data_IF_775727173281
#
_entry.id   IF_775727173281
#
_cell.length_a   1.000
_cell.length_b   1.000
_cell.length_c   1.000
_cell.angle_alpha   90.00
_cell.angle_beta   90.00
_cell.angle_gamma   90.00
#
_symmetry.space_group_name_H-M   'P 1'
#
loop_
_entity.id
_entity.type
_entity.pdbx_description
1 polymer ?
#
# COMPACT_ATOMS: atom_id res chain seq x y z
N UNK A 1 39.33 -16.92 -24.67
CA UNK A 1 39.96 -17.23 -23.09
C UNK A 1 39.01 -17.05 -21.95
N UNK A 2 37.82 -17.54 -21.87
CA UNK A 2 36.54 -17.35 -21.19
C UNK A 2 36.22 -18.20 -19.85
N UNK A 3 36.31 -17.20 -18.73
CA UNK A 3 36.28 -18.10 -17.37
C UNK A 3 34.53 -18.29 -17.28
N UNK A 4 34.11 -19.74 -17.41
CA UNK A 4 33.10 -19.96 -16.75
C UNK A 4 33.08 -20.34 -15.27
N UNK A 5 31.84 -19.25 -14.86
CA UNK A 5 31.30 -19.51 -13.33
C UNK A 5 30.97 -20.58 -13.25
N UNK A 6 31.03 -21.07 -12.09
CA UNK A 6 30.78 -22.55 -11.58
C UNK A 6 29.26 -21.94 -11.02
N UNK A 7 28.49 -23.03 -11.27
CA UNK A 7 27.61 -23.30 -10.41
C UNK A 7 27.59 -23.98 -9.40
N UNK A 8 27.65 -23.59 -8.26
CA UNK A 8 27.13 -23.90 -7.04
C UNK A 8 26.18 -24.82 -6.64
N UNK A 9 26.31 -26.39 -6.62
CA UNK A 9 25.02 -27.13 -6.66
C UNK A 9 24.64 -26.97 -4.97
N UNK A 10 23.83 -26.50 -4.55
CA UNK A 10 23.28 -26.17 -3.32
C UNK A 10 22.83 -27.47 -2.87
N UNK A 11 23.47 -28.56 -2.17
CA UNK A 11 22.91 -29.71 -1.18
C UNK A 11 22.03 -29.25 -0.27
N UNK A 12 20.47 -30.07 -0.38
CA UNK A 12 19.20 -29.33 0.08
C UNK A 12 19.23 -30.49 1.48
N UNK A 13 19.83 -29.19 2.41
CA UNK A 13 19.78 -30.12 4.12
C UNK A 13 18.21 -30.61 4.18
N UNK A 14 18.04 -31.40 5.02
CA UNK A 14 16.42 -31.77 5.50
C UNK A 14 16.00 -30.41 5.80
N UNK A 15 14.85 -29.78 5.85
CA UNK A 15 13.91 -28.92 6.44
C UNK A 15 13.01 -29.45 6.88
N UNK A 16 13.39 -29.43 8.62
CA UNK A 16 12.21 -29.49 9.65
C UNK A 16 11.03 -28.43 9.47
N UNK A 17 10.24 -29.28 8.84
CA UNK A 17 8.67 -28.87 8.82
C UNK A 17 7.82 -28.46 9.86
N UNK A 18 8.45 -28.58 11.16
CA UNK A 18 7.36 -29.31 12.43
C UNK A 18 7.26 -28.17 12.95
N UNK A 19 8.28 -26.89 13.22
CA UNK A 19 8.39 -25.55 13.88
C UNK A 19 7.69 -24.54 13.37
N UNK A 20 6.83 -24.19 14.18
CA UNK A 20 6.34 -22.08 13.69
C UNK A 20 7.45 -21.21 13.56
N UNK A 21 7.95 -21.05 11.94
CA UNK A 21 8.76 -20.39 11.96
C UNK A 21 8.90 -19.23 12.12
N UNK A 22 9.25 -17.80 13.13
CA UNK A 22 9.19 -16.63 13.53
C UNK A 22 9.19 -15.90 12.06
N UNK A 23 8.30 -14.77 12.36
CA UNK A 23 8.18 -13.95 11.31
C UNK A 23 9.34 -13.32 11.24
N UNK A 24 9.86 -12.54 10.23
CA UNK A 24 11.19 -11.89 9.99
C UNK A 24 11.05 -11.20 9.23
N UNK A 25 11.95 -9.84 8.85
CA UNK A 25 11.59 -8.81 7.63
C UNK A 25 12.07 -9.31 6.36
N UNK A 26 11.29 -9.19 5.27
CA UNK A 26 11.13 -10.07 4.23
C UNK A 26 12.49 -10.07 3.70
N UNK A 27 13.66 -9.25 3.82
CA UNK A 27 14.78 -9.38 2.85
C UNK A 27 15.07 -10.21 3.89
N UNK A 28 15.48 -10.67 5.06
CA UNK A 28 16.25 -10.87 6.51
C UNK A 28 16.34 -12.01 5.82
N UNK A 29 17.60 -13.43 6.23
CA UNK A 29 17.56 -14.80 6.40
C UNK A 29 16.05 -15.16 6.74
N UNK A 30 16.01 -16.32 6.20
CA UNK A 30 14.50 -17.04 6.52
C UNK A 30 15.03 -18.18 8.41
N UNK A 31 14.17 -18.01 9.01
CA UNK A 31 14.93 -18.69 10.39
C UNK A 31 14.95 -20.05 10.41
N UNK A 32 14.01 -20.78 9.46
CA UNK A 32 13.72 -21.87 9.18
C UNK A 32 15.52 -22.88 8.18
N UNK A 33 16.95 -22.39 8.45
CA UNK A 33 17.46 -22.84 8.58
C UNK A 33 18.05 -23.10 6.65
N UNK A 34 16.96 -23.01 5.53
CA UNK A 34 17.07 -22.74 4.41
C UNK A 34 17.88 -22.13 3.38
N UNK A 35 18.35 -20.96 4.40
CA UNK A 35 19.69 -20.18 3.53
C UNK A 35 18.83 -19.51 2.93
N UNK A 36 17.22 -19.40 2.61
CA UNK A 36 16.63 -18.62 1.44
C UNK A 36 16.31 -16.89 2.67
N UNK A 37 16.38 -16.14 1.56
CA UNK A 37 15.74 -15.14 2.42
C UNK A 37 14.11 -15.03 2.63
N UNK A 38 13.83 -14.48 3.81
CA UNK A 38 12.14 -15.02 4.01
C UNK A 38 10.99 -14.83 3.65
N UNK A 39 11.17 -13.63 2.54
CA UNK A 39 10.64 -13.51 1.29
C UNK A 39 9.95 -14.63 0.29
N UNK A 40 11.24 -15.25 -0.02
CA UNK A 40 11.14 -16.45 -0.95
C UNK A 40 11.10 -17.78 -0.17
N UNK A 41 10.83 -17.74 1.11
CA UNK A 41 10.57 -19.06 1.94
C UNK A 41 9.36 -19.00 2.40
N UNK A 42 9.33 -18.25 3.86
CA UNK A 42 8.00 -18.33 4.29
C UNK A 42 7.05 -17.14 4.72
N UNK A 43 8.19 -16.19 4.00
CA UNK A 43 7.00 -14.62 3.81
C UNK A 43 6.42 -14.18 2.51
N UNK A 44 6.06 -15.66 2.16
CA UNK A 44 5.31 -15.16 0.51
C UNK A 44 4.35 -14.42 0.96
N UNK A 45 3.30 -14.86 1.14
CA UNK A 45 1.79 -14.54 2.16
C UNK A 45 1.91 -13.02 2.11
N UNK A 46 3.16 -12.84 3.10
CA UNK A 46 3.23 -11.16 3.19
C UNK A 46 4.42 -10.30 2.44
N UNK A 47 4.54 -11.09 1.38
CA UNK A 47 5.15 -10.23 -0.21
C UNK A 47 4.10 -10.05 -1.09
N UNK A 48 3.13 -11.03 -1.04
CA UNK A 48 2.33 -10.73 -2.01
C UNK A 48 0.89 -9.50 -1.02
N UNK A 49 0.83 -9.11 -0.07
CA UNK A 49 0.32 -8.43 0.64
C UNK A 49 -0.22 -7.20 -0.13
N UNK A 50 0.59 -6.42 -0.61
CA UNK A 50 0.62 -5.15 -1.56
C UNK A 50 -0.72 -5.30 -3.17
N UNK A 51 -1.43 -6.69 -3.12
CA UNK A 51 -2.70 -6.15 -4.30
C UNK A 51 -3.18 -4.77 -4.51
N UNK A 52 -2.62 -4.22 -5.16
CA UNK A 52 -3.85 -2.80 -5.64
C UNK A 52 -4.79 -3.05 -5.36
N UNK A 53 -6.02 -2.49 -5.30
CA UNK A 53 -7.65 -2.82 -5.79
C UNK A 53 -7.75 -1.93 -6.60
N UNK A 54 -8.39 -3.05 -7.88
CA UNK A 54 -9.18 -2.81 -8.58
C UNK A 54 -10.78 -1.23 -8.39
N UNK A 55 -10.77 -2.03 -7.58
CA UNK A 55 -11.81 -1.13 -7.04
C UNK A 55 -11.70 -0.12 -5.66
N UNK A 56 -11.02 0.81 -5.38
CA UNK A 56 -10.60 1.06 -4.19
C UNK A 56 -11.34 1.47 -3.35
N UNK A 57 -12.58 1.72 -3.70
CA UNK A 57 -13.69 2.86 -3.07
C UNK A 57 -15.01 1.40 -2.90
N UNK A 58 -14.40 0.32 -3.23
CA UNK A 58 -15.84 -0.50 -3.19
C UNK A 58 -16.20 -1.13 -1.70
N UNK A 59 -17.60 -0.86 -1.71
CA UNK A 59 -18.75 -1.13 -0.16
C UNK A 59 -18.88 0.60 0.82
N UNK A 60 -18.08 1.55 -0.62
CA UNK A 60 -19.05 2.52 0.27
C UNK A 60 -20.07 3.40 -0.50
N UNK A 61 -20.99 3.82 0.32
CA UNK A 61 -21.98 4.38 -0.12
C UNK A 61 -21.95 5.54 -1.29
N UNK A 62 -20.84 5.71 -1.01
CA UNK A 62 -20.44 7.63 -1.82
C UNK A 62 -19.52 6.88 -2.96
N UNK A 63 -19.50 5.41 -3.18
CA UNK A 63 -18.39 5.12 -4.14
C UNK A 63 -18.52 5.97 -5.68
N UNK A 64 -19.53 5.99 -6.11
CA UNK A 64 -19.67 6.73 -7.11
C UNK A 64 -19.15 7.91 -7.46
N UNK A 65 -19.43 9.12 -6.50
CA UNK A 65 -19.40 10.49 -6.15
C UNK A 65 -17.71 10.40 -6.30
N UNK A 66 -17.19 9.93 -5.23
CA UNK A 66 -15.96 10.17 -4.79
C UNK A 66 -15.43 9.65 -6.76
N UNK A 67 -15.68 8.69 -7.17
CA UNK A 67 -15.41 8.16 -8.36
C UNK A 67 -15.35 9.37 -9.31
N UNK A 68 -16.53 9.59 -9.48
CA UNK A 68 -17.17 11.27 -10.19
C UNK A 68 -16.03 12.31 -9.80
N UNK A 69 -15.39 12.48 -8.41
CA UNK A 69 -15.28 13.95 -7.88
C UNK A 69 -13.63 13.77 -8.51
N UNK A 70 -13.09 12.49 -8.85
CA UNK A 70 -11.74 12.19 -8.95
C UNK A 70 -10.99 12.13 -10.58
N UNK A 71 -12.44 11.31 -11.18
CA UNK A 71 -12.00 11.20 -12.63
C UNK A 71 -12.73 12.29 -13.56
N UNK A 72 -13.90 12.32 -13.51
CA UNK A 72 -14.63 13.31 -14.23
C UNK A 72 -14.97 14.89 -14.10
N UNK A 73 -15.10 15.04 -12.66
CA UNK A 73 -14.84 16.16 -12.43
C UNK A 73 -13.58 17.60 -12.42
N UNK A 74 -13.76 18.49 -12.68
CA UNK A 74 -12.29 19.08 -12.93
C UNK A 74 -12.04 20.03 -11.56
N UNK A 75 -13.16 20.40 -10.96
CA UNK A 75 -12.92 21.15 -9.46
C UNK A 75 -14.22 20.89 -8.76
N UNK A 76 -13.91 20.39 -7.35
CA UNK A 76 -14.67 20.25 -6.53
C UNK A 76 -14.43 19.57 -5.32
N UNK A 77 -15.05 20.55 -4.05
CA UNK A 77 -14.74 19.82 -2.72
C UNK A 77 -16.61 19.21 -2.41
N UNK A 78 -16.04 18.44 -1.45
CA UNK A 78 -17.16 17.57 -0.27
C UNK A 78 -16.54 17.02 0.82
N UNK A 79 -17.93 17.58 2.08
CA UNK A 79 -17.61 17.04 2.85
C UNK A 79 -17.58 15.76 3.18
N UNK A 80 -16.82 14.67 4.06
CA UNK A 80 -16.99 13.35 4.34
C UNK A 80 -16.61 13.34 5.95
N UNK A 81 -17.39 12.77 6.67
CA UNK A 81 -17.52 12.48 8.10
C UNK A 81 -16.90 10.85 7.95
N UNK A 82 -15.48 10.91 8.90
CA UNK A 82 -15.17 9.82 9.62
C UNK A 82 -16.02 9.00 10.60
N UNK A 83 -15.12 7.64 10.64
CA UNK A 83 -15.73 6.95 11.47
C UNK A 83 -15.80 7.44 12.65
N UNK A 84 -14.63 8.09 13.08
CA UNK A 84 -14.52 9.23 14.64
C UNK A 84 -15.17 10.35 15.00
N UNK A 85 -15.79 10.77 13.64
CA UNK A 85 -16.87 11.72 13.75
C UNK A 85 -15.91 13.39 13.23
N UNK A 86 -14.97 13.00 13.01
CA UNK A 86 -14.42 14.18 12.06
C UNK A 86 -14.70 14.38 10.76
N UNK A 87 -14.80 15.58 10.44
CA UNK A 87 -15.56 16.04 9.45
C UNK A 87 -13.64 16.68 8.30
N UNK A 88 -13.96 15.78 7.44
CA UNK A 88 -13.03 16.59 6.52
C UNK A 88 -13.17 17.05 5.16
N UNK A 89 -12.24 17.57 4.02
CA UNK A 89 -13.03 17.95 2.96
C UNK A 89 -12.23 17.31 1.66
N UNK A 90 -12.71 16.10 1.54
CA UNK A 90 -12.32 15.94 0.00
C UNK A 90 -12.64 16.89 -1.17
N UNK A 91 -11.16 17.08 -2.17
CA UNK A 91 -10.79 17.55 -3.38
C UNK A 91 -10.40 16.92 -4.30
N UNK A 92 -11.14 17.64 -5.59
CA UNK A 92 -10.46 16.51 -6.72
C UNK A 92 -8.82 16.67 -6.43
N UNK A 93 -8.57 17.88 -6.31
CA UNK A 93 -7.19 18.40 -6.46
C UNK A 93 -6.81 19.43 -5.71
N UNK A 94 -5.46 19.32 -4.96
CA UNK A 94 -4.88 20.09 -4.04
C UNK A 94 -4.25 20.69 -4.84
N UNK A 95 -3.29 22.16 -3.97
CA UNK A 95 -2.37 22.56 -4.53
C UNK A 95 -0.65 21.75 -4.39
N UNK A 96 0.20 21.98 -5.80
CA UNK A 96 0.83 20.95 -5.73
C UNK A 96 0.89 19.62 -6.08
N UNK A 97 -1.02 19.50 -5.98
CA UNK A 97 -1.28 17.63 -6.43
C UNK A 97 -0.64 17.01 -4.78
N UNK A 98 -0.92 17.59 -3.97
CA UNK A 98 -0.50 17.08 -2.37
C UNK A 98 -1.69 16.26 -1.93
N UNK A 99 -1.53 15.47 -1.58
CA UNK A 99 -2.30 14.13 -1.06
C UNK A 99 -3.15 15.02 0.26
N UNK A 100 -3.08 15.43 1.25
CA UNK A 100 -3.27 16.19 2.37
C UNK A 100 -3.25 17.47 2.35
N UNK A 101 -3.82 18.59 3.04
CA UNK A 101 -2.98 19.63 3.45
C UNK A 101 -4.07 19.94 4.56
N UNK A 102 -3.49 20.58 5.75
CA UNK A 102 -3.59 21.13 6.89
C UNK A 102 -3.92 22.33 6.98
N UNK A 103 -5.10 23.11 7.00
CA UNK A 103 -5.05 24.68 6.55
C UNK A 103 -5.02 25.55 7.56
N UNK A 104 -4.51 26.73 7.93
CA UNK A 104 -4.19 27.55 9.20
C UNK A 104 -5.36 27.45 10.37
N UNK A 105 -6.89 27.53 9.82
CA UNK A 105 -8.19 27.48 10.63
C UNK A 105 -8.40 25.79 11.28
N UNK A 106 -7.31 24.93 11.02
CA UNK A 106 -7.40 23.61 10.92
C UNK A 106 -8.30 22.90 10.22
N UNK A 107 -8.29 23.35 8.96
CA UNK A 107 -9.73 22.74 8.22
C UNK A 107 -8.24 21.62 7.62
N UNK A 108 -8.80 19.87 7.33
CA UNK A 108 -8.42 19.04 6.97
C UNK A 108 -8.88 18.81 5.62
N UNK A 109 -7.81 18.65 4.58
CA UNK A 109 -8.09 18.34 3.19
C UNK A 109 -7.81 17.76 2.95
N UNK A 110 -8.08 16.60 1.87
CA UNK A 110 -7.67 15.36 1.19
C UNK A 110 -7.69 15.46 -0.17
N UNK A 111 -6.82 15.47 -1.27
CA UNK A 111 -6.91 15.39 -2.36
C UNK A 111 -7.14 13.72 -3.17
N UNK A 112 -7.66 13.57 -4.09
CA UNK A 112 -7.74 12.84 -5.01
C UNK A 112 -6.77 12.52 -5.93
N UNK A 113 -6.97 13.54 -6.79
CA UNK A 113 -5.37 13.45 -7.76
C UNK A 113 -4.39 13.88 -7.49
N UNK A 114 -3.35 13.36 -7.02
CA UNK A 114 -2.22 13.36 -6.49
C UNK A 114 -1.26 12.71 -7.63
N UNK A 115 0.16 13.10 -7.10
CA UNK A 115 1.02 12.91 -7.93
C UNK A 115 2.25 11.77 -7.82
N UNK A 116 1.61 11.32 -6.72
CA UNK A 116 2.37 10.21 -5.89
C UNK A 116 1.41 9.36 -4.67
N UNK A 117 1.02 8.03 -5.44
CA UNK A 117 -0.04 7.31 -5.69
C UNK A 117 0.93 5.82 -5.42
N UNK A 118 0.39 4.65 -4.67
CA UNK A 118 0.04 3.31 -4.75
C UNK A 118 -0.24 2.56 -5.68
N UNK A 119 -1.09 3.45 -6.04
CA UNK A 119 -2.44 2.85 -7.34
C UNK A 119 -3.69 2.56 -6.66
N UNK A 120 -3.47 2.30 -5.05
CA UNK A 120 -4.82 2.00 -4.22
C UNK A 120 -5.31 2.94 -3.82
N UNK A 121 -6.33 4.02 -4.40
CA UNK A 121 -6.55 5.13 -4.25
C UNK A 121 -7.15 5.38 -2.68
N UNK A 122 -8.16 4.31 -2.22
CA UNK A 122 -8.57 4.18 -1.01
C UNK A 122 -7.61 4.75 0.00
N UNK A 123 -6.00 3.57 0.25
CA UNK A 123 -5.44 3.51 1.18
C UNK A 123 -4.76 4.27 1.29
N UNK A 124 -4.34 4.93 -0.34
CA UNK A 124 -3.81 6.56 -0.14
C UNK A 124 -4.21 7.71 0.66
N UNK A 125 -5.37 7.51 0.21
CA UNK A 125 -6.34 8.77 1.01
C UNK A 125 -6.22 8.48 2.53
N UNK A 126 -6.39 7.32 3.39
CA UNK A 126 -6.28 6.49 4.62
C UNK A 126 -4.87 7.03 5.42
N UNK A 127 -3.53 6.79 4.14
CA UNK A 127 -2.36 7.15 4.77
C UNK A 127 -1.84 8.27 4.90
N UNK A 128 -2.83 9.16 3.81
CA UNK A 128 -2.50 10.68 4.00
C UNK A 128 -3.19 11.22 5.07
N UNK A 129 -4.11 10.62 5.74
CA UNK A 129 -4.58 11.32 6.78
C UNK A 129 -4.00 10.85 8.36
N UNK A 130 -3.59 9.78 8.43
CA UNK A 130 -2.48 9.63 9.44
C UNK A 130 -1.68 10.09 10.17
#
# INVERSE_FOLDING_TARGET
MGKRAARSANASTPIDTGAEVPVVGLREPCPCGSGRRYKACHGKEQAGANVVSSRPFEGLASECDIVALRELVPSATAPLTLKDGRVVTLATVLPMAWPALVRQDGEIMLGLQVNTGTGDASRDLGSALE
#
